data_IF_945708845591
#
_entry.id   IF_945708845591
#
_cell.length_a   1.000
_cell.length_b   1.000
_cell.length_c   1.000
_cell.angle_alpha   90.00
_cell.angle_beta   90.00
_cell.angle_gamma   90.00
#
_symmetry.space_group_name_H-M   'P 1'
#
loop_
_entity.id
_entity.type
_entity.pdbx_description
1 polymer ?
#
# COMPACT_ATOMS: atom_id res chain seq x y z
N UNK A 1 -53.99 14.28 -7.23
CA UNK A 1 -52.77 12.96 -7.80
C UNK A 1 -53.11 12.91 -6.26
N UNK A 2 -52.58 12.14 -5.67
CA UNK A 2 -53.05 11.19 -4.79
C UNK A 2 -51.46 10.99 -3.83
N UNK A 3 -51.25 11.86 -2.46
CA UNK A 3 -50.29 12.01 -1.81
C UNK A 3 -49.68 11.03 -1.60
N UNK A 4 -50.41 9.41 -1.33
CA UNK A 4 -49.67 8.41 -1.27
C UNK A 4 -48.60 7.63 -2.46
N UNK A 5 -49.08 7.83 -3.33
CA UNK A 5 -48.40 7.22 -4.66
C UNK A 5 -46.98 8.65 -4.56
N UNK A 6 -47.00 9.79 -4.18
CA UNK A 6 -45.82 10.10 -4.05
C UNK A 6 -44.56 9.81 -2.97
N UNK A 7 -45.15 9.81 -1.76
CA UNK A 7 -44.54 9.30 -0.65
C UNK A 7 -43.76 7.33 -1.15
N UNK A 8 -44.79 6.97 -2.05
CA UNK A 8 -44.19 5.48 -2.65
C UNK A 8 -43.64 5.50 -3.40
N UNK A 9 -43.47 6.56 -4.47
CA UNK A 9 -42.47 6.62 -5.28
C UNK A 9 -41.11 7.51 -5.14
N UNK A 10 -40.87 8.02 -3.71
CA UNK A 10 -39.84 9.00 -2.99
C UNK A 10 -39.07 7.32 -2.51
N UNK A 11 -39.78 6.73 -1.56
CA UNK A 11 -39.40 5.58 -0.81
C UNK A 11 -38.70 4.34 -2.03
N UNK A 12 -39.08 4.25 -3.58
CA UNK A 12 -38.54 3.43 -4.05
C UNK A 12 -37.38 4.09 -4.97
N UNK A 13 -37.34 5.34 -5.19
CA UNK A 13 -36.11 5.80 -5.63
C UNK A 13 -34.82 5.83 -4.67
N UNK A 14 -34.98 5.90 -3.34
CA UNK A 14 -33.67 5.96 -2.40
C UNK A 14 -33.07 4.78 -1.97
N UNK A 15 -34.40 3.80 -2.56
CA UNK A 15 -33.92 2.34 -2.34
C UNK A 15 -32.64 1.44 -3.69
N UNK A 16 -32.69 2.62 -4.51
CA UNK A 16 -31.65 2.06 -5.77
C UNK A 16 -30.63 2.82 -5.50
N UNK A 17 -30.64 3.66 -4.92
CA UNK A 17 -29.13 4.31 -4.36
C UNK A 17 -28.32 3.40 -4.19
N UNK A 18 -28.18 2.43 -3.80
CA UNK A 18 -26.89 1.22 -3.97
C UNK A 18 -25.84 2.04 -3.80
N UNK A 19 -25.26 2.54 -2.52
CA UNK A 19 -23.55 2.42 -2.76
C UNK A 19 -23.25 1.60 -3.37
N UNK A 20 -23.14 1.46 -4.40
CA UNK A 20 -21.82 0.75 -5.14
C UNK A 20 -20.93 0.20 -4.40
N UNK A 21 -20.52 -0.36 -3.83
CA UNK A 21 -19.13 -0.86 -3.50
C UNK A 21 -17.91 -0.55 -4.52
N UNK A 22 -17.78 0.49 -4.22
CA UNK A 22 -15.82 1.10 -4.54
C UNK A 22 -15.65 -0.36 -4.30
N UNK A 23 -15.85 -1.10 -4.81
CA UNK A 23 -14.64 -2.32 -5.11
C UNK A 23 -13.05 -1.69 -5.79
N UNK A 24 -12.32 -0.92 -5.13
CA UNK A 24 -11.54 -0.39 -5.36
C UNK A 24 -11.16 -1.81 -5.82
N UNK A 25 -10.47 -1.52 -7.15
CA UNK A 25 -9.53 -2.12 -7.49
C UNK A 25 -8.01 -2.96 -5.92
N UNK A 26 -8.41 -4.48 -6.07
CA UNK A 26 -7.68 -4.67 -4.73
C UNK A 26 -6.33 -4.28 -5.50
N UNK A 27 -5.38 -3.18 -5.36
CA UNK A 27 -3.93 -3.32 -5.36
C UNK A 27 -3.93 -4.42 -3.92
N UNK A 28 -3.11 -5.55 -4.36
CA UNK A 28 -3.01 -6.70 -3.67
C UNK A 28 -2.50 -5.57 -2.03
N UNK A 29 -3.15 -5.49 -1.14
CA UNK A 29 -2.55 -5.88 0.41
C UNK A 29 -1.85 -6.00 -0.01
N UNK A 30 -0.30 -5.60 0.55
CA UNK A 30 0.51 -6.30 0.62
C UNK A 30 0.67 -7.07 1.83
N UNK A 31 1.29 -8.43 2.11
CA UNK A 31 1.14 -9.34 3.15
C UNK A 31 2.46 -9.34 3.95
N UNK A 32 2.20 -9.62 5.51
CA UNK A 32 3.40 -9.44 6.55
C UNK A 32 4.58 -10.38 5.93
N UNK A 33 4.41 -11.01 4.92
CA UNK A 33 5.72 -12.20 3.72
C UNK A 33 6.66 -10.90 2.74
N UNK A 34 5.57 -9.76 2.89
CA UNK A 34 6.07 -8.96 1.51
C UNK A 34 6.73 -8.07 2.52
N UNK A 35 6.33 -7.25 3.69
CA UNK A 35 7.08 -6.38 4.45
C UNK A 35 8.50 -7.25 4.97
N UNK A 36 8.29 -8.46 5.40
CA UNK A 36 9.67 -9.02 6.14
C UNK A 36 10.98 -9.47 5.02
N UNK A 37 10.57 -9.60 4.02
CA UNK A 37 11.25 -9.78 2.64
C UNK A 37 11.96 -8.47 2.46
N UNK A 38 11.08 -7.37 2.30
CA UNK A 38 11.34 -6.10 2.02
C UNK A 38 12.66 -5.84 3.15
N UNK A 39 11.92 -5.90 4.56
CA UNK A 39 12.77 -5.40 5.52
C UNK A 39 14.25 -5.95 5.61
N UNK A 40 14.06 -7.45 5.62
CA UNK A 40 15.38 -8.22 5.53
C UNK A 40 16.28 -7.67 4.36
N UNK A 41 15.90 -8.29 3.42
CA UNK A 41 16.58 -7.84 1.71
C UNK A 41 17.24 -6.34 1.49
N UNK A 42 16.41 -5.39 1.80
CA UNK A 42 16.65 -4.01 1.90
C UNK A 42 17.60 -3.40 2.65
N UNK A 43 18.09 -4.47 3.82
CA UNK A 43 18.25 -3.91 5.00
C UNK A 43 19.30 -2.72 5.34
N UNK A 44 20.05 -2.74 4.58
CA UNK A 44 21.44 -1.79 4.70
C UNK A 44 21.21 -0.65 3.97
N UNK A 45 20.15 -0.52 3.55
CA UNK A 45 19.24 0.78 2.43
C UNK A 45 18.01 1.54 3.51
N UNK A 46 17.99 0.85 4.53
CA UNK A 46 16.51 1.35 4.85
C UNK A 46 16.56 1.76 6.51
N UNK A 47 17.75 1.07 6.93
CA UNK A 47 17.88 1.30 8.38
C UNK A 47 18.48 2.80 9.22
N UNK A 48 17.93 3.40 9.88
CA UNK A 48 18.35 4.06 10.94
C UNK A 48 19.81 4.93 10.66
N UNK A 49 20.45 5.87 10.37
CA UNK A 49 22.03 5.81 10.18
C UNK A 49 23.18 5.13 9.56
N UNK A 50 22.41 4.23 8.61
CA UNK A 50 23.35 4.02 7.32
C UNK A 50 23.32 4.89 6.05
N UNK A 51 24.25 5.08 5.60
CA UNK A 51 24.57 6.28 4.27
C UNK A 51 23.76 5.73 3.48
N UNK A 52 22.93 6.77 2.43
CA UNK A 52 21.76 6.72 1.78
C UNK A 52 22.46 6.55 0.43
N UNK A 53 22.74 5.38 0.30
CA UNK A 53 23.10 4.38 -0.71
C UNK A 53 22.02 4.26 -1.30
N UNK A 54 21.80 4.11 -2.55
CA UNK A 54 20.97 3.57 -3.78
C UNK A 54 20.82 1.77 -4.08
N UNK A 55 20.04 1.02 -4.04
CA UNK A 55 20.37 -0.26 -4.37
C UNK A 55 20.42 -0.30 -5.60
N UNK A 56 21.53 -1.65 -6.50
CA UNK A 56 21.14 -1.63 -7.70
C UNK A 56 19.90 -1.86 -8.59
N UNK A 57 19.24 -1.90 -9.79
CA UNK A 57 17.82 -2.26 -10.27
C UNK A 57 17.72 -4.12 -10.21
N UNK A 58 18.82 -4.35 -10.20
CA UNK A 58 19.27 -6.11 -10.29
C UNK A 58 19.52 -6.96 -9.34
N UNK A 59 19.41 -5.95 -8.01
CA UNK A 59 20.22 -6.04 -6.67
C UNK A 59 19.48 -7.20 -5.87
N UNK A 60 19.20 -7.90 -5.47
CA UNK A 60 18.66 -8.43 -4.30
C UNK A 60 17.16 -7.83 -3.78
N UNK A 61 17.49 -6.55 -3.51
CA UNK A 61 16.65 -5.84 -2.83
C UNK A 61 15.40 -5.57 -3.87
N UNK A 62 16.09 -5.13 -4.88
CA UNK A 62 14.98 -4.01 -6.09
C UNK A 62 14.05 -5.55 -6.26
N UNK A 63 14.34 -6.54 -6.52
CA UNK A 63 13.99 -8.13 -6.72
C UNK A 63 12.81 -8.12 -5.79
N UNK A 64 13.23 -7.88 -4.69
CA UNK A 64 12.06 -8.22 -3.30
C UNK A 64 10.98 -6.87 -3.59
N UNK A 65 11.33 -5.60 -3.88
CA UNK A 65 10.79 -4.43 -4.24
C UNK A 65 9.62 -4.93 -5.15
N UNK A 66 10.16 -5.69 -6.52
CA UNK A 66 9.19 -5.71 -7.48
C UNK A 66 7.93 -6.69 -7.65
N UNK A 67 8.05 -7.57 -6.14
CA UNK A 67 6.65 -8.37 -6.17
C UNK A 67 5.75 -7.70 -5.05
N UNK A 68 6.56 -6.53 -4.72
CA UNK A 68 5.07 -5.82 -3.74
C UNK A 68 3.96 -5.50 -4.66
N UNK A 69 3.01 -5.63 -4.33
CA UNK A 69 1.43 -5.52 -5.26
C UNK A 69 1.81 -4.32 -5.30
N UNK A 70 1.48 -4.06 -6.85
CA UNK A 70 1.62 -2.40 -7.69
C UNK A 70 2.71 -1.81 -7.37
N UNK A 71 4.22 -2.20 -6.94
CA UNK A 71 5.50 -1.78 -6.14
C UNK A 71 5.13 -0.64 -5.49
N UNK A 72 3.80 -0.85 -4.41
CA UNK A 72 3.40 0.21 -3.67
C UNK A 72 4.12 0.21 -2.22
N UNK A 73 5.36 0.88 -2.14
CA UNK A 73 5.87 0.80 -1.02
C UNK A 73 5.30 1.36 0.21
N UNK A 74 4.49 2.65 0.20
CA UNK A 74 3.62 2.96 1.63
C UNK A 74 2.72 1.47 2.03
N UNK A 75 2.40 0.36 1.76
CA UNK A 75 1.67 -0.47 2.30
C UNK A 75 2.84 -1.01 3.33
N UNK A 76 4.05 -1.38 2.61
CA UNK A 76 5.22 -1.65 3.09
C UNK A 76 4.87 -1.10 4.98
N UNK A 77 5.46 0.65 4.58
CA UNK A 77 5.32 1.66 5.46
C UNK A 77 4.03 1.05 6.55
N UNK A 78 2.83 0.74 6.38
CA UNK A 78 1.87 0.62 7.35
C UNK A 78 1.56 -0.75 7.63
N UNK A 79 2.69 -1.54 7.24
CA UNK A 79 2.59 -3.06 8.02
C UNK A 79 3.46 -2.36 9.10
N UNK A 80 4.15 -1.83 9.34
CA UNK A 80 5.67 -1.95 10.27
C UNK A 80 4.99 -2.00 11.59
N UNK A 81 5.69 -2.25 12.18
CA UNK A 81 5.01 -2.84 14.41
C UNK A 81 5.88 -0.72 14.32
N UNK A 82 5.90 -0.98 15.75
CA UNK A 82 6.46 0.27 16.45
C UNK A 82 7.69 0.06 16.44
N UNK A 83 8.68 -1.52 16.80
CA UNK A 83 10.06 -1.90 16.79
C UNK A 83 10.79 -1.09 15.45
N UNK A 84 9.76 -2.05 14.65
CA UNK A 84 10.40 -1.79 13.20
C UNK A 84 10.90 -0.40 12.71
N UNK A 85 9.50 0.57 13.10
CA UNK A 85 9.64 2.04 12.70
C UNK A 85 10.93 2.79 13.32
N UNK A 86 11.33 1.91 14.96
CA UNK A 86 12.69 2.51 15.32
C UNK A 86 13.97 2.83 14.70
N UNK A 87 14.12 1.08 13.78
CA UNK A 87 14.97 0.59 13.30
C UNK A 87 15.11 0.98 12.07
N UNK A 88 14.13 0.91 11.45
CA UNK A 88 13.96 1.58 9.85
C UNK A 88 13.37 3.09 9.51
N UNK A 89 14.42 3.81 8.61
CA UNK A 89 13.84 5.24 8.12
C UNK A 89 12.81 4.78 6.80
N UNK A 90 11.59 5.17 7.37
CA UNK A 90 10.18 4.70 6.36
C UNK A 90 10.21 5.84 5.42
N UNK A 91 11.16 7.04 5.30
CA UNK A 91 10.91 7.64 4.33
C UNK A 91 12.57 7.21 3.32
N UNK A 92 13.18 5.82 3.34
CA UNK A 92 13.99 5.31 3.00
C UNK A 92 13.37 3.88 2.37
N UNK A 93 12.65 3.43 2.74
CA UNK A 93 11.33 2.51 2.32
C UNK A 93 10.88 3.12 1.47
N UNK A 94 9.87 4.23 1.71
CA UNK A 94 9.39 4.89 0.60
C UNK A 94 10.38 4.83 -0.68
N UNK A 95 11.38 5.56 -0.81
CA UNK A 95 12.20 5.68 -1.92
C UNK A 95 13.30 4.76 -2.68
N UNK A 96 12.94 2.99 -1.83
CA UNK A 96 13.14 1.95 -2.75
C UNK A 96 12.10 1.75 -4.27
N UNK A 97 10.87 2.84 -3.96
CA UNK A 97 10.42 2.51 -5.03
C UNK A 97 10.68 3.12 -6.04
N UNK A 98 11.23 4.44 -6.13
CA UNK A 98 11.58 5.02 -7.43
C UNK A 98 13.29 4.58 -7.38
N UNK A 99 13.87 3.97 -6.78
CA UNK A 99 15.68 3.66 -6.73
C UNK A 99 15.49 2.09 -7.42
N UNK A 100 14.45 1.28 -7.53
CA UNK A 100 14.46 0.54 -8.35
C UNK A 100 13.76 0.02 -9.37
N UNK A 101 13.24 1.26 -9.80
CA UNK A 101 13.00 1.58 -11.48
C UNK A 101 13.48 2.34 -12.27
N UNK A 102 15.03 2.76 -11.68
CA UNK A 102 15.78 3.43 -12.48
C UNK A 102 16.98 2.70 -13.43
#
# INVERSE_FOLDING_TARGET
MQPQAVAILLLVVCAMVSPHPVIGVKRGRCEEKDKNRVLETCKRFIEVGHAKESPHNHSPCCKAVHTVPGHDMQCIVDLLTEKERKEHEQASIMALQEACDD
#
